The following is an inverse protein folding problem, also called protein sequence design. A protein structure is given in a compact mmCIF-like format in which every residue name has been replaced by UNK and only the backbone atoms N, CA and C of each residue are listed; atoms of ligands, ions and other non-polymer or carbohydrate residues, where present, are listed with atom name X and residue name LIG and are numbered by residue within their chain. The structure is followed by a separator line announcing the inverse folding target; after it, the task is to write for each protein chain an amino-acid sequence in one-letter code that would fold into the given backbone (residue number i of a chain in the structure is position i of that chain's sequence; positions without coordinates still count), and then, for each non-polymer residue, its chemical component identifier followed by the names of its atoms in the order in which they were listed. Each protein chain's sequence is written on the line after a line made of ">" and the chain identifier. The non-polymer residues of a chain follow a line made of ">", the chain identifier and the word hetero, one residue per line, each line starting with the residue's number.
data_IF_950423910986
#
_entry.id   IF_950423910986
#
_cell.length_a   1.000
_cell.length_b   1.000
_cell.length_c   1.000
_cell.angle_alpha   90.00
_cell.angle_beta   90.00
_cell.angle_gamma   90.00
#
_symmetry.space_group_name_H-M   'P 1'
#
loop_
_entity.id
_entity.type
_entity.pdbx_description
1 polymer ?
#
# COMPACT_ATOMS: atom_id res chain seq x y z
N UNK A 1 8.62 -27.03 14.88
CA UNK A 1 9.20 -26.09 14.73
C UNK A 1 10.44 -25.48 14.60
N UNK A 2 11.77 -26.16 14.04
CA UNK A 2 12.76 -25.39 14.32
C UNK A 2 13.42 -24.40 13.70
N UNK A 3 13.76 -23.23 13.54
CA UNK A 3 14.23 -22.03 13.30
C UNK A 3 14.04 -21.85 11.77
N UNK A 4 15.04 -23.01 11.54
CA UNK A 4 15.30 -23.43 9.99
C UNK A 4 14.59 -24.16 9.10
N UNK A 5 13.54 -24.34 9.46
CA UNK A 5 12.20 -24.58 8.72
C UNK A 5 10.86 -23.39 8.52
N UNK A 6 11.49 -22.50 9.01
CA UNK A 6 10.34 -21.88 9.60
C UNK A 6 10.81 -20.93 7.04
N UNK A 7 10.05 -20.43 6.76
CA UNK A 7 10.11 -20.10 4.84
C UNK A 7 10.44 -18.55 5.38
N UNK A 8 11.86 -18.67 4.63
CA UNK A 8 12.55 -17.11 5.28
C UNK A 8 11.53 -15.88 3.86
N UNK A 9 10.59 -16.05 3.37
CA UNK A 9 9.30 -15.81 2.52
C UNK A 9 8.26 -16.29 2.16
N UNK A 10 6.95 -15.72 2.42
CA UNK A 10 5.65 -16.33 2.49
C UNK A 10 5.26 -15.08 1.34
N UNK A 11 5.20 -14.63 0.27
CA UNK A 11 4.25 -13.83 -0.18
C UNK A 11 3.69 -14.18 -1.52
N UNK A 12 2.40 -13.77 -1.56
CA UNK A 12 1.03 -14.47 -2.53
C UNK A 12 1.84 -13.99 -4.05
N UNK A 13 1.48 -15.16 -4.99
CA UNK A 13 2.13 -15.19 -6.04
C UNK A 13 1.97 -14.01 -7.22
N UNK A 14 0.94 -13.49 -6.71
CA UNK A 14 0.58 -12.58 -8.04
C UNK A 14 -0.34 -11.03 -7.40
N UNK A 15 -0.05 -10.22 -8.12
CA UNK A 15 -0.85 -8.49 -7.67
C UNK A 15 0.35 -7.59 -6.96
N UNK A 16 -1.00 -6.60 -5.84
CA UNK A 16 0.10 -5.50 -5.59
C UNK A 16 -0.96 -6.15 -3.90
N UNK A 17 0.00 -6.31 -2.68
CA UNK A 17 -0.11 -6.30 -1.74
C UNK A 17 0.11 -5.70 -0.70
N UNK A 18 0.09 -5.44 0.86
CA UNK A 18 0.76 -4.79 1.74
C UNK A 18 1.67 -6.02 2.48
N UNK A 19 3.30 -5.94 2.65
CA UNK A 19 4.09 -6.99 3.36
C UNK A 19 4.72 -5.99 4.46
N UNK A 20 5.24 -7.21 5.31
CA UNK A 20 6.02 -6.78 6.61
C UNK A 20 7.47 -7.26 6.56
N UNK A 21 8.27 -6.83 6.85
CA UNK A 21 9.66 -7.34 7.39
C UNK A 21 10.10 -7.80 8.66
N UNK A 22 10.62 -8.76 9.25
CA UNK A 22 9.81 -9.64 10.94
C UNK A 22 11.36 -10.41 10.83
N UNK A 23 11.27 -9.76 12.33
CA UNK A 23 12.66 -10.82 12.76
C UNK A 23 11.79 -11.58 13.98
N UNK A 24 12.30 -12.57 13.74
CA UNK A 24 11.74 -14.24 14.02
C UNK A 24 12.87 -14.37 15.06
N UNK A 25 12.70 -14.81 16.51
CA UNK A 25 13.38 -14.97 17.51
C UNK A 25 12.56 -16.21 17.89
N UNK A 26 13.83 -17.72 18.26
CA UNK A 26 13.34 -18.49 18.86
C UNK A 26 13.91 -18.54 20.34
N UNK A 27 12.19 -18.74 20.64
CA UNK A 27 12.76 -18.30 22.19
C UNK A 27 13.44 -19.48 23.20
N UNK A 28 13.89 -20.72 22.78
CA UNK A 28 14.47 -21.46 23.31
C UNK A 28 16.09 -21.49 22.75
N UNK A 29 16.43 -21.12 21.89
CA UNK A 29 17.32 -21.09 21.69
C UNK A 29 18.15 -19.49 21.26
N UNK A 30 17.01 -18.60 21.54
CA UNK A 30 17.73 -17.18 20.93
C UNK A 30 18.03 -17.27 19.54
N UNK A 31 18.31 -17.75 18.95
CA UNK A 31 18.44 -17.36 17.73
C UNK A 31 17.74 -17.01 16.53
N UNK A 32 17.57 -16.34 15.68
CA UNK A 32 16.71 -15.06 15.15
C UNK A 32 17.34 -15.24 13.53
N UNK A 33 16.33 -14.74 13.00
CA UNK A 33 16.36 -14.68 11.91
C UNK A 33 15.10 -13.58 10.91
N UNK A 34 15.54 -13.00 9.68
CA UNK A 34 14.75 -11.94 9.16
C UNK A 34 13.97 -13.15 8.03
N UNK A 35 12.34 -12.92 8.24
CA UNK A 35 11.67 -13.19 7.04
C UNK A 35 10.68 -11.93 6.45
N UNK A 36 10.41 -12.28 5.38
CA UNK A 36 9.37 -11.55 4.80
C UNK A 36 7.80 -12.26 4.58
N UNK A 37 7.30 -11.38 4.94
CA UNK A 37 5.32 -11.72 4.62
C UNK A 37 4.82 -11.15 3.94
N UNK A 38 3.90 -11.26 3.16
CA UNK A 38 2.62 -9.86 2.75
C UNK A 38 1.78 -11.17 1.75
N UNK A 39 0.76 -10.49 1.85
CA UNK A 39 -0.72 -11.49 1.41
C UNK A 39 -1.79 -10.09 1.17
N UNK A 40 -2.52 -10.60 -0.34
CA UNK A 40 -3.24 -9.74 -1.58
C UNK A 40 -4.91 -9.65 -0.20
N UNK A 41 -5.21 -10.70 0.31
CA UNK A 41 -5.83 -11.00 1.81
C UNK A 41 -6.03 -9.78 3.03
N UNK A 42 -4.40 -9.79 3.19
CA UNK A 42 -4.48 -8.39 3.95
C UNK A 42 -4.39 -7.25 3.89
N UNK A 43 -5.75 -6.80 4.67
CA UNK A 43 -6.13 -5.19 4.47
C UNK A 43 -5.17 -4.15 5.03
N UNK A 44 -4.32 -4.65 6.31
CA UNK A 44 -3.64 -3.80 6.53
C UNK A 44 -2.32 -4.47 7.20
N UNK A 45 -1.25 -4.24 7.25
CA UNK A 45 0.39 -4.68 7.80
C UNK A 45 -0.01 -5.55 9.37
N UNK A 46 -0.75 -4.84 9.89
CA UNK A 46 -0.68 -5.71 11.37
C UNK A 46 -1.81 -7.34 11.02
N UNK A 47 -2.27 -7.20 9.82
CA UNK A 47 -3.14 -8.50 9.73
C UNK A 47 -2.22 -9.83 9.24
N UNK A 48 -1.19 -9.11 8.39
CA UNK A 48 0.00 -9.83 8.14
C UNK A 48 1.09 -10.31 9.24
N UNK A 49 0.68 -9.54 10.30
CA UNK A 49 1.89 -9.67 11.18
C UNK A 49 1.16 -11.04 12.47
N UNK A 50 -0.85 -10.83 12.10
CA UNK A 50 -1.30 -11.70 12.78
C UNK A 50 -1.26 -12.98 12.59
N UNK A 51 -1.63 -13.00 11.28
CA UNK A 51 -1.58 -14.30 10.42
C UNK A 51 -0.23 -14.73 10.59
N UNK A 52 1.23 -14.28 10.66
CA UNK A 52 2.14 -14.96 10.84
C UNK A 52 2.82 -15.34 12.13
N UNK A 53 2.06 -14.75 13.28
CA UNK A 53 2.41 -14.77 15.13
C UNK A 53 1.52 -16.12 14.99
N UNK A 54 0.07 -16.51 13.98
CA UNK A 54 -0.59 -17.61 14.27
C UNK A 54 0.06 -19.11 13.39
N UNK A 55 0.63 -18.49 12.63
CA UNK A 55 1.04 -19.88 11.70
C UNK A 55 2.57 -20.25 12.21
N UNK A 56 3.72 -19.03 13.36
CA UNK A 56 4.70 -20.08 14.19
C UNK A 56 4.29 -20.28 15.58
N UNK A 57 2.82 -19.44 15.77
CA UNK A 57 2.86 -20.00 17.19
C UNK A 57 3.35 -19.58 18.70
N UNK A 58 3.77 -19.97 19.95
CA UNK A 58 4.07 -19.13 21.03
C UNK A 58 5.41 -20.03 21.13
N UNK A 59 5.93 -20.44 20.51
CA UNK A 59 7.59 -20.58 20.61
C UNK A 59 8.37 -19.70 20.19
N UNK A 60 7.84 -18.66 19.58
CA UNK A 60 8.32 -17.21 18.67
C UNK A 60 8.14 -16.15 19.18
N UNK A 61 9.48 -15.70 19.21
CA UNK A 61 9.12 -14.20 19.68
C UNK A 61 9.36 -13.28 17.91
N UNK A 62 8.35 -12.28 17.21
CA UNK A 62 7.94 -11.65 16.39
C UNK A 62 7.78 -10.12 16.46
N UNK A 63 8.76 -9.50 16.15
CA UNK A 63 9.32 -8.02 15.94
C UNK A 63 9.17 -7.78 14.52
N UNK A 64 8.28 -6.93 14.24
CA UNK A 64 8.28 -6.64 13.08
C UNK A 64 8.83 -5.24 13.29
N UNK A 65 9.32 -4.92 12.22
CA UNK A 65 10.89 -4.48 12.18
C UNK A 65 10.57 -3.05 11.00
N UNK A 66 9.06 -2.80 10.46
CA UNK A 66 8.42 -2.13 8.94
C UNK A 66 7.98 -3.22 7.98
N UNK A 67 7.08 -1.88 7.29
CA UNK A 67 6.51 -2.34 6.33
C UNK A 67 6.78 -1.75 4.46
N UNK A 68 5.57 -2.03 3.90
CA UNK A 68 5.69 -1.56 2.75
C UNK A 68 4.65 -2.15 1.86
N UNK A 69 4.92 -2.34 0.24
CA UNK A 69 3.96 -2.93 -0.54
C UNK A 69 5.10 -3.67 -1.78
N UNK A 70 4.23 -5.23 -2.00
CA UNK A 70 5.12 -5.96 -3.00
C UNK A 70 4.21 -5.76 -3.99
N UNK A 71 4.48 -5.12 -5.17
CA UNK A 71 3.90 -5.73 -6.57
C UNK A 71 4.42 -7.43 -7.09
N UNK A 72 3.92 -7.91 -6.87
CA UNK A 72 4.37 -9.83 -7.40
C UNK A 72 3.91 -9.77 -8.91
N UNK A 73 4.73 -9.98 -9.74
CA UNK A 73 4.39 -10.34 -11.40
C UNK A 73 4.93 -11.70 -11.63
N UNK A 74 4.53 -12.70 -11.30
CA UNK A 74 5.14 -14.22 -11.62
C UNK A 74 5.28 -14.88 -13.10
N UNK A 75 4.33 -14.11 -13.61
CA UNK A 75 4.44 -14.31 -15.22
C UNK A 75 5.77 -13.85 -15.69
N UNK A 76 6.13 -12.12 -15.31
CA UNK A 76 7.08 -11.53 -15.98
C UNK A 76 8.19 -11.80 -14.54
N UNK A 77 7.97 -12.99 -13.99
CA UNK A 77 9.26 -13.38 -12.87
C UNK A 77 10.02 -11.61 -12.54
N UNK A 78 8.87 -11.04 -12.07
CA UNK A 78 9.40 -9.55 -11.00
C UNK A 78 8.58 -9.32 -9.72
N UNK A 79 9.21 -8.73 -9.22
CA UNK A 79 9.16 -8.36 -7.89
C UNK A 79 9.37 -7.03 -7.40
N UNK A 80 8.26 -5.98 -7.17
CA UNK A 80 8.73 -4.78 -7.18
C UNK A 80 8.49 -4.10 -5.39
N UNK A 81 8.97 -3.63 -4.75
CA UNK A 81 9.32 -3.93 -2.81
C UNK A 81 9.21 -2.19 -2.84
N UNK A 82 7.84 -1.89 -2.20
CA UNK A 82 8.39 -0.08 -2.17
C UNK A 82 7.45 0.32 -0.97
N UNK A 83 7.26 1.97 -0.54
CA UNK A 83 6.00 2.23 0.09
C UNK A 83 6.33 1.85 1.50
N UNK A 84 5.82 1.73 2.22
CA UNK A 84 6.13 1.95 4.43
C UNK A 84 4.84 1.39 4.52
N UNK A 85 4.59 0.54 6.00
CA UNK A 85 3.83 0.58 7.06
C UNK A 85 3.12 1.80 7.68
N UNK A 86 1.76 1.88 7.65
CA UNK A 86 1.16 3.19 8.59
C UNK A 86 1.63 3.08 10.30
N UNK A 87 1.81 1.51 10.55
CA UNK A 87 1.53 1.07 11.57
C UNK A 87 3.14 0.95 12.33
N UNK A 88 4.23 0.19 11.33
CA UNK A 88 5.03 0.36 11.56
C UNK A 88 6.47 0.91 11.17
N UNK A 89 6.01 1.47 10.18
CA UNK A 89 6.76 2.63 9.54
C UNK A 89 7.60 1.77 7.91
N UNK A 90 8.57 2.30 7.41
CA UNK A 90 8.91 1.39 6.35
C UNK A 90 10.11 0.56 6.72
N UNK A 91 9.85 -0.82 6.35
CA UNK A 91 11.11 -1.87 5.97
C UNK A 91 12.21 -1.13 5.80
N UNK A 92 13.85 -1.76 5.97
CA UNK A 92 14.47 -1.85 5.07
C UNK A 92 14.50 -2.90 3.62
N UNK A 93 13.69 -1.98 2.97
CA UNK A 93 13.31 -2.61 1.28
C UNK A 93 14.61 -3.75 1.26
N UNK A 94 15.88 -3.07 1.44
CA UNK A 94 16.95 -3.81 0.72
C UNK A 94 16.83 -5.17 1.23
N UNK A 95 17.06 -5.40 2.81
CA UNK A 95 16.68 -6.51 3.69
C UNK A 95 15.60 -7.63 2.67
N UNK A 96 14.34 -6.94 2.98
CA UNK A 96 13.68 -7.37 2.26
C UNK A 96 14.12 -8.22 0.81
N UNK A 97 14.06 -7.69 -0.44
CA UNK A 97 15.00 -7.63 -1.53
C UNK A 97 15.68 -8.89 -1.23
N UNK A 98 16.93 -8.77 -0.70
CA UNK A 98 17.58 -9.55 -0.53
C UNK A 98 16.73 -11.25 -0.04
N UNK A 99 16.30 -11.10 0.79
CA UNK A 99 15.92 -12.67 0.98
C UNK A 99 14.52 -12.98 0.20
N UNK A 100 13.91 -11.88 -0.93
CA UNK A 100 13.03 -12.46 -1.54
C UNK A 100 14.04 -12.69 -2.76
N UNK A 101 15.50 -12.48 -3.27
CA UNK A 101 16.38 -13.08 -4.33
C UNK A 101 16.81 -14.68 -3.25
N UNK A 102 16.80 -14.84 -2.45
CA UNK A 102 17.17 -16.17 -1.98
C UNK A 102 15.82 -16.94 -2.34
N UNK A 103 14.15 -16.76 -2.26
CA UNK A 103 13.48 -17.32 -2.74
C UNK A 103 13.02 -17.79 -3.75
N UNK A 104 13.15 -16.30 -4.68
CA UNK A 104 13.10 -16.08 -6.41
C UNK A 104 14.41 -16.18 -7.13
N UNK A 105 15.38 -17.03 -7.06
CA UNK A 105 16.36 -16.82 -7.71
C UNK A 105 16.32 -16.82 -9.05
N UNK A 106 15.49 -17.39 -9.80
CA UNK A 106 14.93 -17.20 -11.22
C UNK A 106 14.64 -15.91 -11.56
N UNK A 107 13.74 -15.23 -11.04
CA UNK A 107 13.44 -13.47 -11.19
C UNK A 107 14.39 -12.86 -11.90
N UNK A 108 13.91 -11.99 -12.59
CA UNK A 108 15.20 -11.32 -13.22
C UNK A 108 15.83 -10.29 -12.44
N UNK A 109 17.71 -10.28 -12.33
CA UNK A 109 18.25 -9.47 -11.85
C UNK A 109 18.31 -8.70 -12.34
N UNK A 110 18.67 -7.59 -11.28
CA UNK A 110 18.32 -7.90 -10.09
C UNK A 110 16.87 -7.37 -9.45
N UNK A 111 16.76 -8.64 -9.27
CA UNK A 111 15.65 -8.31 -7.86
C UNK A 111 15.82 -5.97 -7.38
N UNK A 112 14.73 -5.60 -7.56
CA UNK A 112 15.37 -4.36 -7.81
C UNK A 112 14.08 -3.46 -6.89
N UNK A 113 14.47 -3.13 -5.79
CA UNK A 113 14.35 -2.16 -4.97
C UNK A 113 14.12 -0.60 -6.27
N UNK A 114 15.18 -0.39 -7.04
CA UNK A 114 15.79 0.19 -7.92
C UNK A 114 15.18 0.39 -9.11
N UNK A 115 13.80 0.01 -9.86
CA UNK A 115 13.47 -0.04 -10.47
C UNK A 115 12.28 1.14 -10.44
N UNK A 116 12.79 2.39 -10.96
CA UNK A 116 11.38 3.84 -10.30
C UNK A 116 10.89 3.14 -10.57
N UNK A 117 9.47 3.14 -9.81
CA UNK A 117 8.10 2.65 -9.78
C UNK A 117 8.02 3.98 -10.80
N UNK A 118 7.02 3.23 -11.81
CA UNK A 118 6.06 4.00 -13.07
C UNK A 118 5.10 4.46 -12.72
N UNK A 119 4.29 4.91 -13.72
CA UNK A 119 3.11 5.67 -13.20
C UNK A 119 1.90 4.36 -13.32
N UNK A 120 2.20 2.84 -13.81
CA UNK A 120 1.64 2.21 -13.87
C UNK A 120 1.53 1.33 -12.46
N UNK A 121 3.06 1.62 -11.85
CA UNK A 121 3.22 0.98 -10.68
C UNK A 121 2.04 1.29 -9.16
N UNK A 122 2.07 2.69 -9.34
CA UNK A 122 0.89 3.28 -8.46
C UNK A 122 -0.58 3.56 -8.78
N UNK A 123 -1.00 2.80 -7.94
CA UNK A 123 -2.90 2.54 -8.50
C UNK A 123 -3.56 4.17 -8.16
N UNK A 124 -4.41 3.61 -9.11
CA UNK A 124 -5.43 5.21 -9.71
C UNK A 124 -6.09 5.44 -8.55
N UNK A 125 -6.51 4.57 -7.48
CA UNK A 125 -7.63 5.11 -6.27
C UNK A 125 -6.68 3.73 -4.98
N UNK A 126 -6.48 4.41 -3.82
CA UNK A 126 -6.08 4.06 -3.06
C UNK A 126 -7.26 4.35 -1.52
N UNK A 127 -8.55 3.99 -1.21
CA UNK A 127 -9.22 4.94 -0.74
C UNK A 127 -8.94 3.14 1.22
N UNK A 128 -9.54 3.86 2.38
CA UNK A 128 -10.56 3.10 3.20
C UNK A 128 -11.63 1.99 2.71
N UNK A 129 -11.65 1.48 2.83
CA UNK A 129 -12.69 -0.10 2.34
C UNK A 129 -14.34 0.60 2.92
N UNK A 130 -14.27 1.12 3.49
CA UNK A 130 -15.66 2.01 4.34
C UNK A 130 -15.48 2.86 5.25
N UNK A 131 -16.69 3.44 5.94
CA UNK A 131 -16.69 4.23 6.71
C UNK A 131 -16.72 6.21 5.63
N UNK A 132 -16.59 7.11 6.91
CA UNK A 132 -16.39 8.64 6.16
C UNK A 132 -15.12 9.09 6.48
N UNK A 133 -14.29 9.70 5.40
CA UNK A 133 -12.97 10.16 5.56
C UNK A 133 -12.78 11.26 4.61
N UNK A 134 -12.20 11.78 4.80
CA UNK A 134 -11.35 12.92 3.49
C UNK A 134 -10.52 12.07 2.58
N UNK A 135 -10.43 12.54 1.48
CA UNK A 135 -9.80 12.37 0.28
C UNK A 135 -9.37 13.77 -0.71
N UNK A 136 -8.09 13.21 -1.16
CA UNK A 136 -7.63 14.24 -1.79
C UNK A 136 -7.40 13.66 -3.62
N UNK A 137 -7.14 14.53 -4.23
CA UNK A 137 -7.05 14.21 -5.87
C UNK A 137 -5.87 14.70 -5.98
N UNK A 138 -4.69 13.96 -6.44
CA UNK A 138 -2.99 14.57 -6.75
C UNK A 138 -2.94 14.31 -8.59
N UNK A 139 -2.28 15.29 -8.77
CA UNK A 139 -1.59 14.66 -9.99
C UNK A 139 -0.29 14.30 -9.84
N UNK A 140 -0.25 13.62 -10.47
CA UNK A 140 1.74 12.96 -10.14
C UNK A 140 2.27 12.74 -11.45
N UNK A 141 3.41 13.56 -11.52
CA UNK A 141 3.90 13.72 -12.85
C UNK A 141 5.81 12.62 -13.03
N UNK A 142 5.65 11.75 -13.42
CA UNK A 142 7.06 10.40 -13.38
C UNK A 142 7.89 11.57 -14.26
N UNK A 143 9.09 11.69 -13.24
CA UNK A 143 10.14 12.89 -13.28
C UNK A 143 10.99 12.15 -14.52
N UNK A 144 11.28 10.61 -15.15
CA UNK A 144 11.89 10.32 -16.54
C UNK A 144 11.25 10.71 -17.52
N UNK A 145 10.21 11.11 -17.76
CA UNK A 145 9.24 11.07 -18.58
C UNK A 145 8.17 12.04 -18.80
N UNK A 146 8.00 13.31 -17.61
CA UNK A 146 7.27 13.93 -17.75
C UNK A 146 5.54 13.29 -18.34
N UNK A 147 5.56 11.95 -18.49
CA UNK A 147 3.89 11.40 -18.24
C UNK A 147 3.41 11.86 -17.01
N UNK A 148 2.14 11.61 -17.29
CA UNK A 148 0.85 12.53 -15.70
C UNK A 148 -0.17 11.66 -15.75
N UNK A 149 -0.61 11.48 -14.39
CA UNK A 149 -1.74 10.96 -14.13
C UNK A 149 -2.61 11.43 -12.56
N UNK A 150 -3.74 11.39 -12.56
CA UNK A 150 -4.52 11.94 -11.97
C UNK A 150 -4.90 10.32 -10.81
N UNK A 151 -4.29 10.00 -9.57
CA UNK A 151 -4.63 9.62 -8.30
C UNK A 151 -5.75 10.09 -7.25
N UNK A 152 -6.14 9.21 -6.73
CA UNK A 152 -7.10 9.13 -5.20
C UNK A 152 -6.80 8.68 -4.13
N UNK A 153 -6.84 9.61 -3.30
CA UNK A 153 -6.00 9.39 -2.16
C UNK A 153 -6.74 9.19 -0.93
N UNK A 154 -7.28 8.74 0.29
CA UNK A 154 -8.45 9.01 1.50
C UNK A 154 -8.60 7.67 2.18
N UNK A 155 -7.84 8.32 3.77
CA UNK A 155 -8.20 7.44 4.59
C UNK A 155 -8.56 8.32 5.95
N UNK A 156 -9.21 6.92 6.64
CA UNK A 156 -9.68 7.44 8.09
C UNK A 156 -9.15 7.91 9.01
N UNK A 157 -7.92 7.57 8.85
CA UNK A 157 -6.47 7.73 10.19
C UNK A 157 -5.93 9.44 9.74
N UNK A 158 -6.35 9.78 8.89
CA UNK A 158 -5.59 10.95 8.57
C UNK A 158 -6.78 12.08 8.41
N UNK A 159 -6.95 12.66 9.90
CA UNK A 159 -7.90 14.03 9.92
C UNK A 159 -7.78 14.91 9.30
N UNK A 160 -6.59 15.62 8.50
CA UNK A 160 -6.53 16.33 7.71
C UNK A 160 -6.15 16.22 6.38
N UNK A 161 -6.48 16.86 5.01
CA UNK A 161 -6.10 16.67 3.48
C UNK A 161 -4.40 16.55 3.54
N UNK A 162 -3.84 17.42 4.37
CA UNK A 162 -2.71 17.86 4.03
C UNK A 162 -1.67 16.26 4.43
N UNK A 163 -2.46 15.56 6.03
CA UNK A 163 -1.83 14.16 6.45
C UNK A 163 -1.51 13.29 5.35
N UNK A 164 -2.97 13.23 4.12
CA UNK A 164 -3.09 12.31 3.16
C UNK A 164 -2.12 12.73 2.20
N UNK A 165 -1.72 13.38 1.71
CA UNK A 165 -1.00 14.35 1.11
C UNK A 165 0.60 14.10 1.25
N UNK A 166 1.37 14.32 2.76
CA UNK A 166 2.39 13.85 3.39
C UNK A 166 2.46 11.96 3.29
N UNK A 167 1.40 11.26 3.33
CA UNK A 167 1.34 10.17 3.46
C UNK A 167 1.97 9.47 1.84
N UNK A 168 0.86 9.94 0.89
CA UNK A 168 1.19 9.63 -0.54
C UNK A 168 2.46 9.87 -0.31
N UNK A 169 3.20 11.21 -0.54
CA UNK A 169 4.63 11.69 -0.75
C UNK A 169 5.87 10.22 -0.38
N UNK A 170 5.40 10.08 0.96
CA UNK A 170 6.24 9.39 1.11
C UNK A 170 6.08 7.26 0.75
N UNK A 171 4.66 7.75 0.53
CA UNK A 171 4.43 6.20 -0.15
C UNK A 171 4.76 5.69 -1.87
N UNK A 172 5.03 6.96 -2.37
CA UNK A 172 5.45 7.03 -3.93
C UNK A 172 6.93 7.55 -3.94
N UNK A 173 7.03 8.07 -3.04
CA UNK A 173 8.66 7.98 -3.26
C UNK A 173 9.22 9.66 -3.41
N UNK A 174 10.71 9.59 -4.41
CA UNK A 174 11.05 10.63 -4.81
C UNK A 174 10.48 10.55 -6.39
N UNK A 175 10.34 9.84 -6.82
CA UNK A 175 10.32 9.28 -8.27
C UNK A 175 9.33 10.03 -9.23
N UNK A 176 8.68 10.85 -8.35
CA UNK A 176 7.25 11.41 -8.82
C UNK A 176 7.52 12.79 -8.19
N UNK A 177 7.11 13.39 -9.55
CA UNK A 177 6.48 15.19 -8.90
C UNK A 177 4.90 15.12 -8.93
N UNK A 178 4.84 15.53 -7.32
CA UNK A 178 3.24 15.71 -6.64
C UNK A 178 2.80 17.04 -6.69
N UNK A 179 1.21 17.51 -7.15
CA UNK A 179 0.64 18.39 -7.07
C UNK A 179 -0.95 17.77 -6.83
N UNK A 180 -0.52 18.19 -5.38
CA UNK A 180 -2.40 18.16 -4.64
C UNK A 180 -3.50 18.57 -5.88
N UNK A 181 -4.28 18.64 -6.21
CA UNK A 181 -5.17 19.80 -6.85
C UNK A 181 -6.84 19.98 -6.59
N UNK A 182 -7.18 19.64 -4.95
CA UNK A 182 -8.17 19.64 -4.59
C UNK A 182 -8.22 18.35 -3.49
N UNK A 183 -9.78 18.47 -2.88
CA UNK A 183 -10.12 17.56 -2.24
C UNK A 183 -12.00 17.72 -1.87
N UNK A 184 -12.10 16.71 -0.90
CA UNK A 184 -13.58 16.84 -0.54
C UNK A 184 -13.47 15.58 0.63
N UNK A 185 -14.76 14.73 0.50
CA UNK A 185 -15.08 13.41 1.49
C UNK A 185 -15.40 12.87 0.87
N UNK A 186 -15.34 11.56 1.09
CA UNK A 186 -15.86 9.98 0.67
C UNK A 186 -16.88 9.45 1.74
N UNK A 187 -17.68 8.73 1.66
CA UNK A 187 -18.56 8.19 2.59
C UNK A 187 -18.76 7.16 1.27
N UNK A 188 -18.16 6.30 1.84
CA UNK A 188 -17.88 4.28 1.43
C UNK A 188 -18.76 3.55 2.38
N UNK A 189 -19.66 2.94 1.65
CA UNK A 189 -20.70 1.81 2.31
C UNK A 189 -20.75 0.90 1.66
N UNK A 190 -19.93 -0.62 1.60
CA UNK A 190 -19.94 -1.62 1.20
C UNK A 190 -20.95 -2.19 0.87
N UNK A 191 -21.57 -2.14 2.19
CA UNK A 191 -23.14 -3.30 2.31
C UNK A 191 -23.77 -2.51 1.54
N UNK A 192 -24.33 -1.60 0.95
CA UNK A 192 -24.81 -0.94 0.01
C UNK A 192 -24.36 -0.57 -1.60
N UNK A 193 -23.27 -0.99 -1.69
CA UNK A 193 -22.16 -0.70 -3.17
C UNK A 193 -22.39 0.63 -3.59
N UNK A 194 -21.76 1.35 -2.61
CA UNK A 194 -22.64 3.35 -2.40
C UNK A 194 -21.35 3.80 -1.97
N UNK A 195 -21.03 4.55 -2.75
CA UNK A 195 -20.01 5.71 -2.70
C UNK A 195 -20.09 7.56 -2.75
N UNK A 196 -20.17 8.19 -1.86
CA UNK A 196 -20.89 9.54 -1.72
C UNK A 196 -19.30 10.45 -1.93
N UNK A 197 -19.00 11.00 -2.68
CA UNK A 197 -18.04 12.11 -2.88
C UNK A 197 -18.51 13.59 -2.99
N UNK A 198 -17.96 14.08 -2.04
CA UNK A 198 -18.68 15.72 -1.69
C UNK A 198 -17.36 16.37 -0.75
N UNK A 199 -17.88 18.12 -0.38
CA UNK A 199 -17.56 19.00 0.23
C UNK A 199 -15.67 19.68 -0.68
N UNK A 200 -14.94 19.83 0.31
CA UNK A 200 -13.88 20.60 -0.42
C UNK A 200 -12.48 20.29 0.90
N UNK A 201 -11.55 20.82 0.21
CA UNK A 201 -10.13 20.73 1.20
C UNK A 201 -10.09 22.52 1.62
N UNK A 202 -10.12 22.55 2.84
CA UNK A 202 -9.86 24.25 3.19
C UNK A 202 -8.26 24.46 2.43
N UNK A 203 -7.32 23.43 2.84
CA UNK A 203 -5.90 23.98 2.64
C UNK A 203 -6.15 23.58 0.78
N UNK A 204 -6.86 22.72 -0.18
CA UNK A 204 -5.95 22.33 -1.42
C UNK A 204 -7.25 23.21 -2.38
N UNK A 205 -8.93 23.73 -1.84
CA UNK A 205 -9.85 23.79 -2.20
C UNK A 205 -10.38 22.41 -2.96
N UNK A 206 -11.94 22.76 -3.69
CA UNK A 206 -12.56 21.61 -3.64
C UNK A 206 -11.63 21.30 -5.14
N UNK A 207 -11.68 19.75 -5.31
CA UNK A 207 -11.51 18.76 -6.46
C UNK A 207 -12.86 18.84 -7.55
N UNK A 208 -12.01 18.54 -8.46
CA UNK A 208 -13.04 18.31 -9.97
C UNK A 208 -13.93 17.04 -9.85
N UNK A 209 -15.10 16.69 -8.26
CA UNK A 209 -16.02 15.43 -7.96
C UNK A 209 -16.28 14.61 -9.55
N UNK A 210 -16.52 14.88 -10.31
CA UNK A 210 -16.56 13.87 -11.46
C UNK A 210 -15.35 12.98 -11.83
N UNK A 211 -14.13 13.64 -11.69
CA UNK A 211 -12.96 12.87 -12.21
C UNK A 211 -12.65 12.06 -11.16
N UNK A 212 -12.83 12.20 -9.65
CA UNK A 212 -12.86 11.57 -9.03
C UNK A 212 -13.80 10.25 -8.81
N UNK A 213 -15.24 10.32 -9.42
CA UNK A 213 -16.28 9.41 -9.66
C UNK A 213 -15.71 8.61 -10.32
N UNK A 214 -15.03 9.13 -12.13
CA UNK A 214 -15.06 8.69 -12.85
C UNK A 214 -13.73 7.28 -12.68
N UNK A 215 -12.32 7.85 -11.56
CA UNK A 215 -11.30 6.71 -11.01
C UNK A 215 -11.69 5.82 -10.48
N UNK A 216 -13.13 6.20 -9.56
CA UNK A 216 -13.39 5.07 -8.20
C UNK A 216 -14.74 4.53 -9.05
N UNK A 217 -15.23 4.69 -10.30
CA UNK A 217 -16.37 3.88 -10.76
C UNK A 217 -15.42 2.93 -11.33
N UNK A 218 -14.10 3.27 -12.38
CA UNK A 218 -13.33 2.42 -12.50
C UNK A 218 -13.16 1.12 -11.87
N UNK A 219 -12.47 1.42 -10.56
CA UNK A 219 -12.40 0.61 -9.19
C UNK A 219 -13.23 0.19 -8.65
N UNK A 220 -14.35 0.03 -8.63
CA UNK A 220 -15.56 -0.16 -8.32
C UNK A 220 -17.09 -0.13 -9.52
N UNK A 221 -16.97 -1.20 -10.52
CA UNK A 221 -17.65 -0.92 -11.50
C UNK A 221 -18.99 -1.16 -11.17
N UNK A 222 -19.00 -1.97 -10.08
CA UNK A 222 -20.39 -2.31 -9.26
C UNK A 222 -21.23 -1.46 -8.31
N UNK A 223 -20.78 -0.55 -8.09
CA UNK A 223 -20.94 0.83 -7.39
C UNK A 223 -21.75 1.77 -7.69
N UNK A 224 -23.05 2.46 -6.94
CA UNK A 224 -23.52 3.69 -7.28
C UNK A 224 -22.58 4.18 -6.23
N UNK A 225 -22.03 5.13 -6.97
CA UNK A 225 -21.14 6.25 -7.18
C UNK A 225 -21.68 7.78 -7.39
N UNK A 226 -22.25 8.56 -6.33
CA UNK A 226 -22.46 9.97 -6.82
C UNK A 226 -21.47 10.98 -6.04
N UNK A 227 -22.31 12.23 -6.66
CA UNK A 227 -20.94 13.40 -5.51
C UNK A 227 -21.65 14.41 -5.94
N UNK A 228 -21.71 15.42 -4.86
CA UNK A 228 -22.33 16.63 -4.19
C UNK A 228 -21.25 17.66 -4.03
N UNK A 229 -21.45 19.11 -4.78
CA UNK A 229 -20.16 20.06 -4.74
C UNK A 229 -20.69 20.75 -3.23
N UNK A 230 -21.88 20.28 -2.69
CA UNK A 230 -21.92 20.71 -1.37
C UNK A 230 -21.65 20.26 -0.02
N UNK A 231 -21.44 20.45 0.87
CA UNK A 231 -21.82 20.11 2.34
C UNK A 231 -20.18 19.90 2.98
N UNK A 232 -19.68 20.09 3.87
CA UNK A 232 -18.99 19.64 5.04
C UNK A 232 -17.69 19.04 4.64
#
# INVERSE_FOLDING_TARGET
>A
MPLTDVPDAKIDPDGVFKYILIKVIEKASKKEKLIVRGYARCEYHGDVLEETEKELGSDYELVCLGGGRIKHESKDQNILVYGYSQGYGPADHQKSVNILKGKYPNYKTPLNILYPMSLKDVPDVDIDSEGLFKYIMIKITAKPTGEEKLIIRGYKHCKWHKNIFKQTEKEIGTSFLLKCIGGGRIKHEPQKKNLFVYGYSQRYGQAKHEKTVDLLQKKYPEYKITYSYEGW
#
